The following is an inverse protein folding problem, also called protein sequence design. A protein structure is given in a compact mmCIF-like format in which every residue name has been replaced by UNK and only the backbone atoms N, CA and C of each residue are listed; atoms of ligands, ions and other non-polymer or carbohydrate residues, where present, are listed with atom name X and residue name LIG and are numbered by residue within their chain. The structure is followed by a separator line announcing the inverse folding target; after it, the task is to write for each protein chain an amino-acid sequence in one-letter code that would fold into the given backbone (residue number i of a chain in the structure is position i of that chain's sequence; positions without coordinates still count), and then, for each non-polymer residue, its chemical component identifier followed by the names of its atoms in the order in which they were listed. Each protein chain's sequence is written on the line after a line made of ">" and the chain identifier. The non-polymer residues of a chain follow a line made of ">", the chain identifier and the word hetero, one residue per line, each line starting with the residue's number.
data_IF_551495786090
#
_entry.id   IF_551495786090
#
_cell.length_a   1.000
_cell.length_b   1.000
_cell.length_c   1.000
_cell.angle_alpha   90.00
_cell.angle_beta   90.00
_cell.angle_gamma   90.00
#
_symmetry.space_group_name_H-M   'P 1'
#
loop_
_entity.id
_entity.type
_entity.pdbx_description
1 polymer ?
#
# COMPACT_ATOMS: atom_id res chain seq x y z
N UNK A 1 75.34 0.11 -38.74
CA UNK A 1 74.56 -1.12 -39.17
C UNK A 1 73.33 -0.84 -38.58
N UNK A 2 72.44 -0.48 -39.16
CA UNK A 2 71.12 -0.30 -38.52
C UNK A 2 70.41 -0.96 -37.13
N UNK A 3 69.79 -0.74 -36.81
CA UNK A 3 68.19 -1.12 -35.25
C UNK A 3 67.52 -1.69 -35.88
N UNK A 4 67.35 -2.74 -35.03
CA UNK A 4 66.16 -3.51 -36.10
C UNK A 4 65.34 -4.09 -34.69
N UNK A 5 64.90 -3.43 -33.79
CA UNK A 5 63.72 -3.72 -32.50
C UNK A 5 62.82 -2.53 -32.31
N UNK A 6 62.35 -2.37 -33.72
CA UNK A 6 60.95 -1.06 -33.72
C UNK A 6 59.83 -1.69 -33.71
N UNK A 7 60.05 -2.64 -34.27
CA UNK A 7 58.62 -2.81 -35.18
C UNK A 7 57.01 -3.60 -34.43
N UNK A 8 57.55 -4.53 -33.59
CA UNK A 8 56.52 -5.26 -33.14
C UNK A 8 56.03 -4.43 -32.24
N UNK A 9 56.22 -3.88 -31.13
CA UNK A 9 55.65 -2.96 -30.09
C UNK A 9 54.36 -1.76 -30.84
N UNK A 10 54.82 -1.16 -31.74
CA UNK A 10 54.02 -0.20 -32.69
C UNK A 10 52.65 -0.81 -33.45
N UNK A 11 52.74 -2.06 -33.54
CA UNK A 11 51.78 -3.71 -34.60
C UNK A 11 51.00 -3.58 -33.20
N UNK A 12 51.38 -3.96 -32.35
CA UNK A 12 50.68 -4.35 -31.07
C UNK A 12 49.93 -3.20 -30.50
N UNK A 13 50.31 -1.74 -30.18
CA UNK A 13 49.66 -0.65 -30.17
C UNK A 13 48.58 -0.42 -31.35
N UNK A 14 48.81 -0.49 -32.37
CA UNK A 14 47.82 -0.01 -33.20
C UNK A 14 46.58 -0.97 -33.68
N UNK A 15 47.11 -2.60 -32.87
CA UNK A 15 45.58 -3.54 -32.83
C UNK A 15 44.70 -3.17 -31.16
N UNK A 16 45.39 -2.49 -30.60
CA UNK A 16 44.92 -2.25 -29.07
C UNK A 16 43.83 -0.95 -29.65
N UNK A 17 44.52 -0.18 -30.44
CA UNK A 17 43.96 1.54 -30.30
C UNK A 17 42.54 1.29 -30.91
N UNK A 18 42.91 0.25 -32.16
CA UNK A 18 41.65 -0.28 -33.23
C UNK A 18 40.42 -0.61 -32.77
N UNK A 19 40.79 -1.89 -32.16
CA UNK A 19 39.88 -2.61 -31.01
C UNK A 19 39.08 -1.78 -30.04
N UNK A 20 39.75 -1.03 -29.27
CA UNK A 20 39.48 0.54 -28.72
C UNK A 20 38.29 1.42 -29.13
N UNK A 21 38.66 1.52 -30.32
CA UNK A 21 37.90 2.30 -31.56
C UNK A 21 36.44 2.00 -31.59
N UNK A 22 36.97 0.12 -32.26
CA UNK A 22 35.90 -0.06 -32.56
C UNK A 22 34.06 -0.56 -31.40
N UNK A 23 35.09 -0.87 -30.21
CA UNK A 23 34.37 -0.75 -28.91
C UNK A 23 33.74 0.50 -28.79
N UNK A 24 34.33 1.43 -29.15
CA UNK A 24 34.16 3.19 -28.69
C UNK A 24 32.80 3.30 -29.67
N UNK A 25 32.72 3.05 -31.08
CA UNK A 25 32.16 3.00 -32.09
C UNK A 25 30.48 2.46 -32.03
N UNK A 26 31.06 0.94 -31.60
CA UNK A 26 29.81 0.20 -30.81
C UNK A 26 28.85 0.85 -29.94
N UNK A 27 29.60 1.29 -28.91
CA UNK A 27 29.48 1.76 -27.65
C UNK A 27 28.47 3.51 -28.21
N UNK A 28 28.67 4.36 -29.22
CA UNK A 28 28.45 5.15 -29.79
C UNK A 28 26.71 5.15 -30.18
N UNK A 29 27.06 3.34 -31.39
CA UNK A 29 25.88 3.43 -31.40
C UNK A 29 24.77 2.85 -31.08
N UNK A 30 25.27 2.23 -29.92
CA UNK A 30 24.19 1.74 -29.11
C UNK A 30 23.43 2.77 -27.96
N UNK A 31 24.20 3.90 -27.55
CA UNK A 31 23.81 5.37 -26.79
C UNK A 31 23.04 6.10 -28.16
N UNK A 32 23.20 5.65 -29.48
CA UNK A 32 22.09 6.24 -30.64
C UNK A 32 20.69 5.91 -31.11
N UNK A 33 21.16 4.28 -30.41
CA UNK A 33 19.57 3.73 -30.55
C UNK A 33 18.85 3.37 -29.78
N UNK A 34 19.28 4.04 -28.00
CA UNK A 34 18.55 3.96 -27.15
C UNK A 34 18.14 5.35 -26.79
N UNK A 35 18.77 6.74 -27.12
CA UNK A 35 18.30 7.95 -27.64
C UNK A 35 16.62 7.70 -28.19
N UNK A 36 16.95 6.82 -29.52
CA UNK A 36 15.65 7.07 -30.33
C UNK A 36 15.46 6.54 -29.90
N UNK A 37 15.16 5.24 -29.07
CA UNK A 37 13.77 4.56 -28.61
C UNK A 37 13.34 5.28 -27.43
N UNK A 38 13.93 5.84 -26.50
CA UNK A 38 13.29 6.72 -25.85
C UNK A 38 12.44 7.96 -26.07
N UNK A 39 13.11 8.32 -26.94
CA UNK A 39 12.28 9.38 -27.97
C UNK A 39 11.21 8.77 -28.51
N UNK A 40 10.94 8.22 -28.92
CA UNK A 40 10.02 7.49 -29.83
C UNK A 40 9.16 7.21 -28.27
N UNK A 41 9.56 6.64 -27.09
CA UNK A 41 8.52 6.32 -26.11
C UNK A 41 7.77 7.20 -25.65
N UNK A 42 9.06 8.80 -25.71
CA UNK A 42 8.31 10.01 -25.04
C UNK A 42 7.20 10.61 -25.77
N UNK A 43 7.21 10.46 -27.47
CA UNK A 43 6.57 10.87 -28.56
C UNK A 43 4.79 10.23 -28.37
N UNK A 44 5.35 8.42 -27.93
CA UNK A 44 3.98 7.77 -28.07
C UNK A 44 3.22 8.30 -26.95
N UNK A 45 3.90 8.44 -25.93
CA UNK A 45 3.42 8.80 -24.60
C UNK A 45 2.75 10.38 -24.66
N UNK A 46 3.36 11.10 -25.36
CA UNK A 46 2.63 12.39 -25.52
C UNK A 46 1.52 12.44 -26.12
N UNK A 47 1.20 11.75 -27.87
CA UNK A 47 0.20 11.30 -28.84
C UNK A 47 -0.76 10.68 -27.71
N UNK A 48 -0.83 10.18 -26.72
CA UNK A 48 -1.77 8.89 -25.90
C UNK A 48 -2.36 10.40 -24.85
N UNK A 49 -1.30 11.07 -24.54
CA UNK A 49 -2.09 12.03 -23.56
C UNK A 49 -2.76 12.98 -24.22
N UNK A 50 -2.29 13.62 -25.55
CA UNK A 50 -3.28 14.52 -26.67
C UNK A 50 -4.72 14.22 -26.80
N UNK A 51 -4.45 12.60 -27.37
CA UNK A 51 -5.72 11.80 -27.59
C UNK A 51 -6.83 11.98 -26.53
N UNK A 52 -6.24 11.54 -24.70
CA UNK A 52 -6.98 11.58 -23.97
C UNK A 52 -7.89 12.85 -23.84
N UNK A 53 -6.98 14.10 -23.90
CA UNK A 53 -7.58 15.52 -23.83
C UNK A 53 -8.29 15.54 -24.45
N UNK A 54 -8.29 15.57 -26.27
CA UNK A 54 -9.34 15.81 -27.19
C UNK A 54 -10.28 14.38 -26.54
N UNK A 55 -10.51 13.23 -26.29
CA UNK A 55 -11.60 12.92 -25.79
C UNK A 55 -12.56 12.91 -24.86
N UNK A 56 -11.36 13.97 -23.39
CA UNK A 56 -12.14 14.72 -22.64
C UNK A 56 -12.86 16.14 -22.54
N UNK A 57 -12.10 17.08 -23.79
CA UNK A 57 -12.66 18.08 -24.47
C UNK A 57 -14.09 17.66 -25.24
N UNK A 58 -14.40 16.58 -25.36
CA UNK A 58 -15.40 16.23 -26.45
C UNK A 58 -16.96 16.17 -25.32
N UNK A 59 -16.11 15.12 -23.93
CA UNK A 59 -16.65 14.82 -23.30
C UNK A 59 -17.34 16.09 -22.42
N UNK A 60 -16.49 17.10 -22.72
CA UNK A 60 -16.87 18.73 -21.78
C UNK A 60 -18.11 19.02 -22.48
N UNK A 61 -17.54 19.29 -23.49
CA UNK A 61 -18.57 19.64 -24.79
C UNK A 61 -20.37 18.71 -24.99
N UNK A 62 -20.40 17.64 -24.74
CA UNK A 62 -21.37 17.00 -24.26
C UNK A 62 -21.86 16.99 -23.54
N UNK A 63 -21.51 17.45 -22.29
CA UNK A 63 -22.36 17.63 -21.10
C UNK A 63 -22.55 18.91 -20.98
N UNK A 64 -21.69 19.95 -21.62
CA UNK A 64 -22.33 21.71 -21.71
C UNK A 64 -23.48 21.28 -22.50
N UNK A 65 -23.74 20.85 -23.69
CA UNK A 65 -24.57 20.81 -24.31
C UNK A 65 -26.19 20.17 -23.49
N UNK A 66 -26.12 18.93 -22.78
CA UNK A 66 -26.82 18.66 -21.46
C UNK A 66 -27.29 19.56 -20.78
N UNK A 67 -26.19 20.61 -20.30
CA UNK A 67 -26.58 21.33 -19.40
C UNK A 67 -27.36 22.46 -19.83
N UNK A 68 -26.91 23.21 -21.47
CA UNK A 68 -27.80 23.84 -21.74
C UNK A 68 -29.54 23.61 -21.95
N UNK A 69 -29.37 22.13 -22.50
CA UNK A 69 -30.65 21.44 -21.98
C UNK A 69 -31.68 21.84 -21.32
N UNK A 70 -30.70 21.23 -20.23
CA UNK A 70 -31.52 21.28 -18.69
C UNK A 70 -31.80 22.33 -18.23
N UNK A 71 -30.95 23.96 -18.79
CA UNK A 71 -31.35 24.76 -18.09
C UNK A 71 -32.21 25.83 -19.01
N UNK A 72 -32.72 25.24 -19.93
CA UNK A 72 -33.89 25.51 -21.28
C UNK A 72 -34.96 24.79 -20.61
N UNK A 73 -35.14 23.89 -20.08
CA UNK A 73 -36.00 23.28 -19.57
C UNK A 73 -36.45 23.96 -17.83
N UNK A 74 -35.69 24.36 -17.05
CA UNK A 74 -35.43 25.04 -15.88
C UNK A 74 -36.37 26.60 -16.29
N UNK A 75 -35.81 27.28 -16.98
CA UNK A 75 -36.54 28.58 -17.46
C UNK A 75 -38.01 28.62 -18.42
N UNK A 76 -38.37 27.37 -18.97
CA UNK A 76 -39.53 26.95 -19.20
C UNK A 76 -40.89 26.52 -17.67
N UNK A 77 -39.90 25.93 -17.43
CA UNK A 77 -40.95 25.64 -16.00
C UNK A 77 -41.26 26.80 -14.90
N UNK A 78 -40.04 27.72 -14.51
CA UNK A 78 -40.30 29.18 -14.20
C UNK A 78 -41.16 29.95 -14.53
N UNK A 79 -40.91 29.86 -15.81
CA UNK A 79 -42.14 30.55 -16.76
C UNK A 79 -43.63 29.96 -16.41
N UNK A 80 -43.87 28.78 -16.43
CA UNK A 80 -45.11 28.35 -15.79
C UNK A 80 -45.42 28.49 -14.10
N UNK A 81 -44.57 28.66 -13.66
CA UNK A 81 -44.88 28.71 -12.16
C UNK A 81 -44.87 30.39 -11.94
N UNK A 82 -44.54 31.47 -13.03
CA UNK A 82 -44.69 32.83 -12.64
C UNK A 82 -46.46 32.89 -13.72
N UNK A 83 -46.72 32.23 -14.69
CA UNK A 83 -47.91 32.13 -15.63
C UNK A 83 -48.98 31.97 -14.34
N UNK A 84 -49.00 30.86 -13.36
CA UNK A 84 -49.40 30.00 -12.98
C UNK A 84 -49.65 31.31 -10.87
N UNK A 85 -48.55 32.03 -10.94
CA UNK A 85 -49.19 32.93 -9.65
C UNK A 85 -49.67 34.10 -10.39
N UNK A 86 -49.78 34.58 -11.32
CA UNK A 86 -50.32 35.97 -12.35
C UNK A 86 -51.63 35.64 -12.33
N UNK A 87 -52.49 34.36 -12.31
CA UNK A 87 -53.93 34.21 -12.76
C UNK A 87 -54.56 33.96 -11.62
N UNK A 88 -55.17 35.17 -11.27
CA UNK A 88 -55.96 35.83 -10.01
C UNK A 88 -57.94 34.96 -10.12
N UNK A 89 -58.17 34.54 -10.93
CA UNK A 89 -59.23 33.99 -11.08
C UNK A 89 -59.75 32.23 -10.90
N UNK A 90 -59.98 31.91 -9.74
CA UNK A 90 -60.07 31.20 -9.45
C UNK A 90 -60.53 30.32 -8.43
N UNK A 91 -60.45 31.85 -7.36
CA UNK A 91 -60.90 31.05 -5.96
C UNK A 91 -62.44 31.77 -5.73
N UNK A 92 -63.81 31.46 -6.12
CA UNK A 92 -64.96 31.23 -5.41
C UNK A 92 -66.18 30.30 -5.88
N UNK A 93 -66.32 29.44 -5.56
CA UNK A 93 -67.61 28.90 -5.11
C UNK A 93 -67.55 27.08 -4.77
N UNK A 94 -68.29 27.26 -3.94
CA UNK A 94 -68.67 26.06 -2.68
C UNK A 94 -69.52 24.77 -3.56
N UNK A 95 -69.13 23.13 -2.97
CA UNK A 95 -69.95 22.49 -2.36
C UNK A 95 -70.98 21.85 -3.62
N UNK A 96 -70.53 20.46 -3.09
CA UNK A 96 -72.15 19.41 -3.77
C UNK A 96 -72.67 19.10 -5.40
N UNK A 97 -72.73 18.19 -5.58
CA UNK A 97 -73.32 16.69 -5.56
C UNK A 97 -72.64 15.65 -5.94
N UNK A 98 -72.97 14.42 -5.66
CA UNK A 98 -73.32 13.57 -5.98
C UNK A 98 -72.88 12.45 -7.34
N UNK A 99 -72.16 11.45 -7.22
CA UNK A 99 -71.98 10.35 -8.44
C UNK A 99 -73.20 9.95 -9.35
N UNK A 100 -73.37 9.20 -10.04
CA UNK A 100 -71.87 7.60 -10.49
C UNK A 100 -71.78 7.23 -11.63
N UNK A 101 -70.65 6.32 -12.24
CA UNK A 101 -70.66 5.32 -13.26
C UNK A 101 -69.90 5.04 -13.66
N UNK A 102 -68.81 4.12 -13.67
CA UNK A 102 -68.11 2.89 -14.72
C UNK A 102 -67.38 3.65 -15.60
N UNK A 103 -66.03 3.13 -15.32
CA UNK A 103 -65.40 2.04 -16.33
C UNK A 103 -64.08 1.68 -15.48
N UNK A 104 -63.33 0.08 -16.24
CA UNK A 104 -62.76 -0.87 -15.37
C UNK A 104 -61.33 -0.93 -15.31
N UNK A 105 -60.82 -1.26 -14.80
CA UNK A 105 -59.37 -2.48 -15.18
C UNK A 105 -57.73 -2.11 -15.36
N UNK A 106 -57.26 -1.97 -14.59
CA UNK A 106 -55.95 -2.78 -14.17
C UNK A 106 -54.32 -2.72 -14.76
N UNK A 107 -53.42 -2.91 -14.13
CA UNK A 107 -53.06 -3.71 -12.86
C UNK A 107 -51.68 -3.24 -12.58
N UNK A 108 -51.67 -3.07 -11.39
CA UNK A 108 -50.15 -2.89 -10.95
C UNK A 108 -50.62 -3.30 -9.38
N UNK A 109 -49.44 -4.73 -9.01
CA UNK A 109 -49.42 -5.59 -8.16
C UNK A 109 -48.56 -4.62 -7.12
N UNK A 110 -48.84 -4.14 -5.46
CA UNK A 110 -47.87 -4.23 -4.75
C UNK A 110 -47.65 -5.10 -3.61
N UNK A 111 -46.75 -5.82 -3.39
CA UNK A 111 -46.98 -6.56 -2.40
C UNK A 111 -46.16 -5.83 -1.14
N UNK A 112 -47.06 -6.04 -0.10
CA UNK A 112 -46.75 -5.59 1.51
C UNK A 112 -46.37 -7.23 1.80
N UNK A 113 -45.94 -6.73 3.48
CA UNK A 113 -45.56 -8.41 3.96
C UNK A 113 -46.27 -8.92 4.93
N UNK A 114 -47.21 -9.87 5.22
CA UNK A 114 -47.65 -10.42 6.14
C UNK A 114 -46.60 -11.04 7.74
N UNK A 115 -46.93 -10.67 8.35
CA UNK A 115 -46.86 -11.65 9.84
C UNK A 115 -47.54 -12.12 10.16
N UNK A 116 -47.55 -12.92 11.75
CA UNK A 116 -48.56 -14.15 12.54
C UNK A 116 -48.48 -15.55 12.31
N UNK A 117 -48.72 -16.56 13.11
CA UNK A 117 -48.32 -16.07 14.51
C UNK A 117 -48.88 -17.36 15.41
N UNK A 118 -47.75 -18.35 16.10
CA UNK A 118 -48.45 -19.02 16.94
C UNK A 118 -48.14 -20.62 17.21
N UNK A 119 -47.58 -21.06 17.95
CA UNK A 119 -48.61 -22.80 17.88
C UNK A 119 -46.66 -23.56 18.94
N UNK A 120 -47.01 -23.63 20.06
CA UNK A 120 -45.95 -24.33 21.19
C UNK A 120 -47.98 -25.42 21.35
N UNK A 121 -47.24 -26.57 21.92
CA UNK A 121 -46.92 -27.03 23.94
C UNK A 121 -46.22 -28.33 23.62
N UNK A 122 -45.18 -28.50 25.10
CA UNK A 122 -45.36 -29.35 25.77
C UNK A 122 -44.38 -30.64 25.48
N UNK A 123 -43.56 -31.83 25.93
CA UNK A 123 -43.33 -32.07 27.42
C UNK A 123 -42.30 -33.27 27.27
N UNK A 124 -41.04 -33.01 28.08
CA UNK A 124 -40.46 -33.99 29.41
C UNK A 124 -38.95 -33.79 29.20
N UNK A 125 -38.44 -33.56 30.52
CA UNK A 125 -38.70 -34.11 31.87
C UNK A 125 -36.98 -34.57 32.35
N UNK A 126 -36.58 -34.08 33.10
CA UNK A 126 -35.77 -34.43 34.44
C UNK A 126 -34.82 -35.30 34.28
N UNK A 127 -33.63 -35.23 35.24
CA UNK A 127 -33.08 -35.35 36.41
C UNK A 127 -32.19 -34.58 36.90
N UNK A 128 -32.17 -34.00 38.39
CA UNK A 128 -30.69 -34.13 38.79
C UNK A 128 -30.23 -35.11 39.58
N UNK A 129 -29.16 -35.26 40.37
CA UNK A 129 -28.69 -35.91 41.93
C UNK A 129 -26.92 -35.86 41.32
N UNK A 130 -26.43 -34.93 42.45
CA UNK A 130 -26.36 -34.39 43.78
C UNK A 130 -25.34 -35.60 44.63
N UNK A 131 -24.25 -35.56 44.74
CA UNK A 131 -23.28 -35.93 45.53
C UNK A 131 -23.22 -37.13 46.52
N UNK A 132 -22.44 -37.83 46.98
CA UNK A 132 -21.34 -37.48 48.62
C UNK A 132 -20.25 -38.24 47.95
N UNK A 133 -19.05 -37.05 48.30
CA UNK A 133 -18.46 -36.93 50.00
C UNK A 133 -17.32 -38.19 50.29
N UNK A 134 -16.57 -38.22 50.04
CA UNK A 134 -15.33 -37.72 51.60
C UNK A 134 -13.99 -38.58 51.94
N UNK A 135 -12.86 -37.39 51.91
CA UNK A 135 -12.16 -38.19 52.92
C UNK A 135 -10.56 -37.95 52.11
N UNK A 136 -9.41 -37.75 52.33
CA UNK A 136 -8.28 -36.92 53.81
C UNK A 136 -7.53 -36.18 53.17
N UNK A 137 -7.22 -34.86 53.64
CA UNK A 137 -6.54 -34.35 54.39
C UNK A 137 -5.03 -34.43 54.51
N UNK A 138 -4.08 -33.82 54.63
CA UNK A 138 -3.01 -33.09 55.04
C UNK A 138 -2.05 -33.09 54.33
N UNK A 139 -0.81 -32.12 54.04
CA UNK A 139 -0.55 -30.87 54.68
C UNK A 139 -0.06 -30.19 53.99
N UNK A 140 -0.62 -28.72 54.80
CA UNK A 140 0.38 -27.31 55.53
C UNK A 140 1.33 -26.87 54.87
N UNK A 141 1.36 -25.24 54.74
CA UNK A 141 1.84 -24.73 54.33
C UNK A 141 3.15 -24.22 55.41
N UNK A 142 4.28 -24.09 55.17
CA UNK A 142 5.22 -23.22 55.44
C UNK A 142 6.75 -23.89 55.00
N UNK A 143 7.11 -22.70 53.80
CA UNK A 143 8.43 -22.36 54.25
C UNK A 143 8.31 -21.46 53.05
N UNK A 144 8.46 -20.01 53.37
CA UNK A 144 8.90 -18.55 52.49
C UNK A 144 10.61 -18.79 52.76
N UNK A 145 11.44 -18.38 51.03
CA UNK A 145 12.02 -17.70 51.47
C UNK A 145 13.62 -18.54 50.74
N UNK A 146 14.18 -18.52 50.15
CA UNK A 146 15.43 -18.63 49.97
C UNK A 146 15.66 -20.48 49.05
N UNK A 147 15.33 -20.31 47.77
CA UNK A 147 16.06 -21.21 46.92
C UNK A 147 15.48 -20.54 45.49
N UNK A 148 15.56 -19.26 45.50
CA UNK A 148 15.53 -18.21 43.94
C UNK A 148 16.85 -17.94 43.35
N UNK A 149 17.38 -19.21 42.87
CA UNK A 149 18.63 -19.16 41.91
C UNK A 149 18.91 -20.29 41.25
N UNK A 150 17.97 -20.87 40.00
CA UNK A 150 18.39 -21.68 39.02
C UNK A 150 17.39 -21.58 37.96
N UNK A 151 16.13 -20.97 38.13
CA UNK A 151 15.17 -20.58 36.84
C UNK A 151 14.68 -19.51 36.48
N UNK A 152 15.96 -19.14 35.76
CA UNK A 152 15.97 -18.01 35.26
C UNK A 152 16.31 -17.92 34.09
N UNK A 153 17.70 -19.23 33.71
CA UNK A 153 18.24 -19.05 32.65
C UNK A 153 17.87 -19.52 31.10
N UNK A 154 16.36 -19.97 31.16
CA UNK A 154 15.93 -20.23 29.65
C UNK A 154 14.75 -19.64 29.63
N UNK A 155 14.86 -18.09 29.30
CA UNK A 155 13.64 -17.87 28.33
C UNK A 155 14.32 -17.06 27.52
N UNK A 156 15.32 -16.54 27.58
CA UNK A 156 15.81 -15.59 26.50
C UNK A 156 16.10 -16.36 24.91
N UNK A 157 15.28 -17.02 24.57
CA UNK A 157 15.33 -17.54 23.23
C UNK A 157 13.98 -16.83 22.39
N UNK A 158 15.23 -15.66 21.44
CA UNK A 158 14.56 -15.00 20.28
C UNK A 158 13.47 -14.25 20.39
N UNK A 159 13.47 -12.94 21.06
CA UNK A 159 11.93 -12.09 21.08
C UNK A 159 11.73 -11.23 19.73
N UNK A 160 10.79 -12.41 18.69
CA UNK A 160 10.43 -11.84 17.48
C UNK A 160 9.94 -10.91 17.76
N UNK A 161 10.14 -9.57 17.38
CA UNK A 161 9.88 -8.33 17.01
C UNK A 161 8.22 -7.97 16.55
N UNK A 162 7.50 -7.80 17.16
CA UNK A 162 6.05 -7.96 16.67
C UNK A 162 5.64 -7.31 15.27
N UNK A 163 5.24 -7.87 14.55
CA UNK A 163 4.54 -8.10 13.15
C UNK A 163 3.16 -8.05 13.11
N UNK A 164 2.83 -7.52 11.68
CA UNK A 164 1.12 -7.16 11.90
C UNK A 164 1.08 -8.94 10.63
N UNK A 165 -0.12 -9.02 10.37
CA UNK A 165 -0.73 -9.92 9.63
C UNK A 165 -0.14 -10.01 8.24
N UNK A 166 0.22 -9.10 7.34
CA UNK A 166 0.78 -8.39 6.25
C UNK A 166 2.40 -8.80 6.17
N UNK A 167 3.00 -8.00 7.20
CA UNK A 167 4.45 -8.24 7.43
C UNK A 167 4.72 -9.88 7.64
N UNK A 168 3.76 -10.48 8.27
CA UNK A 168 4.44 -11.84 8.84
C UNK A 168 3.88 -12.55 7.37
N UNK A 169 3.19 -12.41 6.57
CA UNK A 169 3.32 -13.00 5.09
C UNK A 169 5.05 -13.11 4.56
N UNK A 170 5.19 -11.75 4.24
CA UNK A 170 6.23 -11.78 3.65
C UNK A 170 7.36 -12.20 4.24
N UNK A 171 7.41 -11.93 5.77
CA UNK A 171 8.56 -12.26 6.16
C UNK A 171 8.75 -14.08 6.80
N UNK A 172 7.60 -14.77 5.90
CA UNK A 172 7.81 -16.05 5.55
C UNK A 172 9.00 -16.34 4.51
N UNK A 173 8.68 -15.62 3.36
CA UNK A 173 9.67 -15.81 2.24
C UNK A 173 10.67 -14.61 2.09
N UNK A 174 10.66 -13.80 2.74
CA UNK A 174 12.04 -13.22 2.68
C UNK A 174 12.58 -12.78 4.80
N UNK A 175 12.66 -13.57 5.82
CA UNK A 175 13.15 -13.22 6.71
C UNK A 175 13.83 -12.30 7.29
N UNK A 176 14.50 -11.75 6.39
CA UNK A 176 15.30 -10.31 6.84
C UNK A 176 14.06 -9.17 6.67
N UNK A 177 13.53 -9.07 6.25
CA UNK A 177 12.46 -7.95 5.66
C UNK A 177 12.68 -7.00 7.01
N UNK A 178 12.90 -6.15 6.81
CA UNK A 178 12.89 -4.61 7.82
C UNK A 178 11.27 -4.12 7.89
N UNK A 179 10.76 -3.97 6.87
CA UNK A 179 9.60 -3.41 6.42
C UNK A 179 9.13 -3.17 5.25
N UNK A 180 7.85 -2.99 4.93
CA UNK A 180 7.25 -3.44 4.14
C UNK A 180 5.71 -2.32 3.00
N UNK A 181 6.02 -1.96 2.35
CA UNK A 181 5.36 -0.89 1.51
C UNK A 181 4.14 -1.79 0.29
N UNK A 182 3.10 -1.34 0.86
CA UNK A 182 1.66 -1.92 0.15
C UNK A 182 0.47 -0.73 -0.95
N UNK A 183 -0.12 -0.98 -1.67
CA UNK A 183 -0.89 -0.27 -1.81
C UNK A 183 -1.84 -0.62 -2.15
N UNK A 184 -3.52 0.41 -2.27
CA UNK A 184 -4.89 0.02 -2.34
C UNK A 184 -4.98 -0.91 -4.08
N UNK A 185 -4.24 -0.61 -4.89
CA UNK A 185 -4.45 -0.89 -6.13
C UNK A 185 -4.49 -2.73 -6.37
N UNK A 186 -3.40 -2.88 -5.70
CA UNK A 186 -3.09 -4.72 -5.81
C UNK A 186 -2.72 -5.36 -4.30
N UNK A 187 -2.61 -6.26 -4.42
CA UNK A 187 -1.70 -7.10 -3.50
C UNK A 187 -0.16 -7.22 -3.65
N UNK A 188 0.31 -6.93 -4.91
CA UNK A 188 1.68 -6.81 -5.05
C UNK A 188 2.53 -5.75 -3.80
N UNK A 189 3.42 -6.19 -3.28
CA UNK A 189 4.16 -5.79 -2.04
C UNK A 189 6.04 -5.45 -2.00
N UNK A 190 6.43 -3.93 -1.97
CA UNK A 190 7.42 -3.91 -2.13
C UNK A 190 7.85 -3.98 -0.70
N UNK A 191 9.37 -4.75 -0.38
CA UNK A 191 9.99 -5.44 0.47
C UNK A 191 11.50 -5.10 0.43
N UNK A 192 11.36 -4.40 1.67
CA UNK A 192 12.31 -3.26 1.95
C UNK A 192 13.28 -4.71 3.21
N UNK A 193 14.23 -5.58 2.33
CA UNK A 193 15.21 -6.42 3.02
C UNK A 193 16.60 -5.99 3.58
N UNK A 194 16.65 -6.39 4.69
CA UNK A 194 18.26 -6.09 5.66
C UNK A 194 18.90 -7.00 4.60
N UNK A 195 20.64 -6.70 4.14
CA UNK A 195 21.35 -7.62 3.53
C UNK A 195 22.58 -7.71 4.97
N UNK A 196 22.88 -8.85 5.21
CA UNK A 196 23.59 -9.21 6.47
C UNK A 196 25.43 -9.46 5.77
N UNK A 197 25.87 -8.70 6.64
CA UNK A 197 27.76 -9.13 6.21
C UNK A 197 27.58 -10.75 6.36
N UNK A 198 28.89 -11.36 5.63
CA UNK A 198 29.06 -12.68 5.49
C UNK A 198 29.07 -13.78 6.51
N UNK A 199 29.35 -12.56 7.93
CA UNK A 199 29.64 -13.66 9.19
C UNK A 199 28.07 -13.40 9.89
N UNK A 200 27.13 -12.26 8.98
CA UNK A 200 25.97 -12.43 9.91
C UNK A 200 25.82 -11.46 10.71
N UNK A 201 26.95 -10.89 11.44
CA UNK A 201 26.80 -10.16 12.42
C UNK A 201 26.37 -8.53 12.62
N UNK A 202 26.78 -8.06 11.42
CA UNK A 202 26.37 -6.79 10.76
C UNK A 202 25.84 -6.36 9.86
N UNK A 203 25.13 -5.26 9.30
CA UNK A 203 24.85 -5.36 7.78
C UNK A 203 25.53 -5.54 7.18
N UNK A 204 25.81 -5.45 5.57
CA UNK A 204 26.58 -5.20 4.85
C UNK A 204 26.77 -3.76 4.78
N UNK A 205 28.36 -3.88 4.73
CA UNK A 205 28.52 -1.87 4.29
C UNK A 205 28.39 -1.20 3.02
N UNK A 206 27.97 -2.06 1.76
CA UNK A 206 28.02 -1.52 1.09
C UNK A 206 26.12 -1.38 0.12
N UNK A 207 25.79 -2.56 0.74
CA UNK A 207 24.31 -2.53 0.49
C UNK A 207 23.50 -3.09 1.51
N UNK A 208 23.88 -2.07 2.66
CA UNK A 208 22.89 -2.91 4.03
C UNK A 208 21.44 -2.74 3.80
N UNK A 209 20.97 -2.47 2.45
CA UNK A 209 19.50 -3.17 1.99
C UNK A 209 18.75 -3.01 0.66
N UNK A 210 17.79 -3.99 0.70
CA UNK A 210 17.84 -4.17 -0.74
C UNK A 210 16.10 -4.15 -0.83
N UNK A 211 16.04 -3.83 -1.89
CA UNK A 211 14.39 -3.48 -2.05
C UNK A 211 13.65 -4.21 -3.92
N UNK A 212 12.65 -4.77 -3.65
CA UNK A 212 12.02 -5.32 -4.43
C UNK A 212 10.50 -5.73 -4.69
N UNK A 213 9.70 -5.67 -5.87
CA UNK A 213 8.64 -6.39 -5.70
C UNK A 213 8.62 -8.02 -5.22
N UNK A 214 7.61 -8.16 -4.47
CA UNK A 214 6.81 -10.09 -4.31
C UNK A 214 5.27 -9.55 -5.08
N UNK A 215 5.39 -9.93 -6.15
CA UNK A 215 3.71 -10.05 -7.33
C UNK A 215 3.00 -11.15 -6.82
N UNK A 216 2.45 -10.69 -5.43
CA UNK A 216 1.08 -11.82 -5.40
C UNK A 216 0.27 -11.88 -5.73
N UNK A 217 0.04 -11.35 -7.33
CA UNK A 217 -1.39 -11.47 -8.27
C UNK A 217 -0.87 -12.19 -9.23
N UNK A 218 0.71 -12.82 -8.90
CA UNK A 218 1.20 -13.61 -10.10
C UNK A 218 1.23 -15.13 -9.54
N UNK A 219 0.97 -16.33 -10.52
CA UNK A 219 1.04 -17.12 -9.63
C UNK A 219 2.85 -17.93 -9.08
N UNK A 220 3.12 -18.38 -8.39
CA UNK A 220 4.48 -18.37 -7.44
C UNK A 220 4.91 -17.22 -6.57
N UNK A 221 3.99 -16.12 -6.65
CA UNK A 221 4.97 -15.04 -6.11
C UNK A 221 5.92 -14.37 -6.39
N UNK A 222 6.51 -14.21 -7.66
CA UNK A 222 7.96 -14.07 -8.36
C UNK A 222 8.32 -12.34 -7.92
N UNK A 223 9.66 -12.86 -7.35
CA UNK A 223 9.98 -11.20 -7.26
C UNK A 223 10.23 -10.39 -8.19
N UNK A 224 10.14 -9.13 -8.42
CA UNK A 224 10.77 -8.36 -9.74
C UNK A 224 11.82 -7.33 -8.76
N UNK A 225 12.77 -6.55 -9.57
CA UNK A 225 13.51 -5.42 -9.36
C UNK A 225 12.62 -4.22 -9.78
N UNK A 226 12.88 -3.43 -9.05
CA UNK A 226 12.31 -1.48 -9.69
C UNK A 226 13.21 -1.60 -10.69
N UNK A 227 12.13 -0.73 -11.55
CA UNK A 227 12.43 0.13 -12.67
C UNK A 227 13.10 1.15 -12.43
N UNK A 228 13.63 1.94 -13.38
CA UNK A 228 14.40 3.22 -13.08
C UNK A 228 13.75 4.14 -12.25
N UNK A 229 12.40 4.23 -13.03
CA UNK A 229 11.16 5.70 -12.35
C UNK A 229 11.40 5.14 -11.42
N UNK A 230 10.47 3.61 -10.67
CA UNK A 230 9.98 3.21 -8.86
C UNK A 230 10.85 3.59 -8.39
N UNK A 231 12.33 3.63 -8.67
CA UNK A 231 13.60 3.61 -7.83
C UNK A 231 13.81 5.05 -7.55
N UNK A 232 13.67 5.78 -8.32
CA UNK A 232 14.02 6.67 -8.34
C UNK A 232 12.56 7.96 -7.73
N UNK A 233 11.54 7.68 -7.84
CA UNK A 233 10.75 8.41 -7.42
C UNK A 233 9.62 7.50 -6.53
N UNK A 234 9.33 6.43 -5.95
CA UNK A 234 8.15 5.87 -4.91
C UNK A 234 9.10 5.00 -4.37
N UNK A 235 9.82 3.87 -4.42
CA UNK A 235 10.13 3.01 -3.84
C UNK A 235 11.54 2.31 -3.60
N UNK A 236 12.64 3.53 -4.29
CA UNK A 236 14.21 3.32 -4.52
C UNK A 236 14.66 3.99 -2.86
N UNK A 237 16.17 3.13 -2.31
CA UNK A 237 16.35 3.38 -0.84
C UNK A 237 17.97 3.95 -1.69
N UNK A 238 18.43 5.37 -1.23
CA UNK A 238 19.70 5.04 -0.61
C UNK A 238 20.37 4.89 0.64
N UNK A 239 21.56 4.52 0.59
CA UNK A 239 21.97 4.28 1.91
C UNK A 239 23.47 4.64 2.24
N UNK A 240 23.75 5.02 3.48
CA UNK A 240 25.32 5.78 3.95
C UNK A 240 25.19 5.09 5.49
N UNK A 241 26.75 5.00 6.07
CA UNK A 241 26.94 5.00 7.32
C UNK A 241 26.26 6.40 8.00
N UNK A 242 26.38 5.30 9.14
CA UNK A 242 25.77 6.19 10.32
C UNK A 242 26.95 7.12 11.20
N UNK A 243 27.29 7.82 12.16
CA UNK A 243 28.35 8.14 12.89
C UNK A 243 28.47 6.98 13.75
N UNK A 244 27.00 6.30 14.38
CA UNK A 244 26.77 5.23 15.47
C UNK A 244 27.86 3.82 14.67
N UNK A 245 28.62 2.88 15.61
CA UNK A 245 28.89 1.98 14.51
C UNK A 245 27.83 0.66 14.42
N UNK A 246 27.43 0.15 13.31
CA UNK A 246 26.52 -0.36 12.87
C UNK A 246 25.48 -0.22 12.26
N UNK A 247 25.15 1.18 12.38
CA UNK A 247 24.02 1.40 12.15
C UNK A 247 24.00 1.99 10.61
N UNK A 248 22.89 2.35 10.13
CA UNK A 248 22.90 2.87 8.23
C UNK A 248 22.13 4.08 8.77
N UNK A 249 22.51 5.38 8.15
CA UNK A 249 21.39 6.25 7.94
C UNK A 249 20.58 5.80 6.33
N UNK A 250 19.36 5.11 6.49
CA UNK A 250 18.45 4.79 4.56
C UNK A 250 17.62 5.86 4.73
N UNK A 251 17.43 6.74 3.27
CA UNK A 251 17.05 7.49 2.83
C UNK A 251 15.75 6.70 1.49
N UNK A 252 14.48 6.98 1.91
CA UNK A 252 13.12 6.34 1.34
C UNK A 252 12.80 7.03 0.57
N UNK A 253 12.52 6.68 -0.95
CA UNK A 253 11.99 7.62 -1.85
C UNK A 253 10.74 8.44 -1.59
N UNK A 254 9.91 7.44 -0.94
CA UNK A 254 8.18 7.55 -0.57
C UNK A 254 8.30 8.14 0.74
N UNK A 255 9.33 8.60 1.80
CA UNK A 255 9.54 8.76 2.93
C UNK A 255 10.20 9.88 3.35
N UNK A 256 10.30 10.90 2.49
CA UNK A 256 12.07 12.09 2.60
C UNK A 256 11.58 12.75 3.59
N UNK A 257 10.32 13.09 4.49
CA UNK A 257 10.20 13.51 5.32
C UNK A 257 10.62 13.20 6.91
N UNK A 258 11.30 12.04 6.81
CA UNK A 258 12.24 11.59 7.90
C UNK A 258 13.43 10.23 7.34
N UNK A 259 13.94 10.74 8.64
CA UNK A 259 15.37 10.03 8.47
C UNK A 259 14.71 8.21 8.64
N UNK A 260 15.50 7.28 8.34
CA UNK A 260 15.39 5.40 8.85
C UNK A 260 16.92 5.36 9.08
N UNK A 261 16.89 4.72 10.17
CA UNK A 261 18.21 4.06 10.43
C UNK A 261 17.90 2.38 10.89
N UNK A 262 18.57 2.11 9.88
CA UNK A 262 19.07 0.22 9.83
C UNK A 262 20.20 -0.09 10.75
N UNK A 263 19.40 -1.06 11.28
CA UNK A 263 20.42 -2.10 12.49
C UNK A 263 20.09 -3.11 12.66
N UNK A 264 21.17 -4.37 12.91
CA UNK A 264 20.78 -5.43 13.62
C UNK A 264 20.36 -5.21 15.17
N UNK A 265 19.24 -6.03 15.95
CA UNK A 265 18.96 -6.16 17.08
C UNK A 265 19.95 -7.36 17.41
N UNK A 266 20.17 -7.28 19.01
CA UNK A 266 21.31 -8.35 20.11
C UNK A 266 20.59 -9.79 19.42
N UNK A 267 19.37 -9.90 18.92
CA UNK A 267 19.46 -11.28 18.18
C UNK A 267 19.85 -11.51 16.73
N UNK A 268 19.65 -10.42 16.01
CA UNK A 268 20.43 -10.26 14.61
C UNK A 268 19.47 -10.03 13.59
N UNK A 269 18.18 -9.49 14.07
CA UNK A 269 17.13 -9.21 13.49
C UNK A 269 17.04 -8.20 13.09
N UNK A 270 17.17 -7.96 11.57
CA UNK A 270 17.07 -6.08 10.80
C UNK A 270 15.60 -5.42 11.24
N UNK A 271 16.10 -4.61 11.67
CA UNK A 271 15.72 -3.00 12.37
C UNK A 271 15.60 -1.76 11.60
N UNK A 272 14.45 -1.31 11.14
CA UNK A 272 14.24 -0.21 10.57
C UNK A 272 13.73 0.90 11.64
N UNK A 273 14.48 2.04 12.16
CA UNK A 273 13.77 3.24 13.23
C UNK A 273 13.63 3.99 12.29
N UNK A 274 12.49 4.92 12.63
CA UNK A 274 12.39 6.27 12.29
C UNK A 274 11.31 6.46 12.94
N UNK A 275 10.38 8.21 12.50
CA UNK A 275 9.72 8.66 13.61
C UNK A 275 8.01 8.55 13.10
N UNK A 276 8.06 7.94 14.08
CA UNK A 276 6.21 7.36 13.69
C UNK A 276 5.33 8.39 14.63
N UNK A 277 4.50 9.59 13.95
CA UNK A 277 3.93 10.04 14.89
C UNK A 277 4.18 11.15 15.91
N UNK A 278 5.21 11.60 15.37
CA UNK A 278 6.28 12.55 16.36
C UNK A 278 7.21 11.62 17.40
N UNK A 279 7.42 10.48 17.76
CA UNK A 279 7.92 8.97 18.26
C UNK A 279 9.24 9.31 17.97
N UNK A 280 10.35 9.13 18.33
CA UNK A 280 11.53 8.88 17.46
C UNK A 280 11.83 7.56 17.58
N UNK A 281 12.50 6.79 17.27
CA UNK A 281 13.17 5.42 16.99
C UNK A 281 12.16 4.28 17.15
N UNK A 282 11.05 4.39 16.38
CA UNK A 282 9.84 3.49 16.24
C UNK A 282 10.45 2.74 15.16
N UNK A 283 9.90 1.18 15.11
CA UNK A 283 9.96 0.11 14.58
C UNK A 283 9.44 0.50 13.67
N UNK A 284 9.76 0.81 11.55
CA UNK A 284 8.81 0.82 11.26
C UNK A 284 8.44 -0.75 10.79
N UNK A 285 7.05 -1.00 10.61
CA UNK A 285 6.90 -2.06 9.92
C UNK A 285 6.09 -2.57 8.90
N UNK A 286 5.08 -1.58 8.43
CA UNK A 286 4.36 -1.34 7.34
C UNK A 286 4.14 0.34 6.89
N UNK A 287 4.02 0.18 5.54
CA UNK A 287 3.59 1.46 4.85
C UNK A 287 2.11 1.06 4.16
N UNK A 288 1.67 1.75 4.45
CA UNK A 288 0.14 1.66 3.43
C UNK A 288 -0.08 2.63 2.67
N UNK A 289 -0.33 2.56 1.30
CA UNK A 289 -0.56 3.87 0.24
C UNK A 289 -2.01 3.91 -0.31
N UNK A 290 -2.91 4.25 0.40
CA UNK A 290 -4.58 4.53 -0.17
C UNK A 290 -3.97 5.35 -1.54
N UNK A 291 -4.24 4.62 -3.03
CA UNK A 291 -4.43 5.27 -3.96
C UNK A 291 -6.22 5.71 -3.92
N UNK A 292 -5.49 6.63 -5.28
CA UNK A 292 -7.32 7.38 -5.86
C UNK A 292 -7.29 7.50 -7.55
N UNK A 293 -8.00 8.47 -7.94
CA UNK A 293 -7.80 8.74 -9.22
C UNK A 293 -8.46 10.69 -9.44
N UNK A 294 -7.77 10.96 -9.54
CA UNK A 294 -7.82 12.87 -9.78
C UNK A 294 -7.84 12.90 -11.37
N UNK A 295 -8.69 13.24 -12.17
CA UNK A 295 -8.68 13.39 -13.67
C UNK A 295 -7.97 12.60 -14.37
N UNK A 296 -8.54 11.66 -13.93
CA UNK A 296 -7.70 9.74 -14.86
C UNK A 296 -6.48 9.43 -14.50
N UNK A 297 -5.77 10.31 -13.74
CA UNK A 297 -4.00 9.90 -13.46
C UNK A 297 -4.16 9.78 -11.83
N UNK A 298 -3.37 8.49 -11.56
CA UNK A 298 -3.47 7.45 -9.90
C UNK A 298 -2.86 8.57 -9.07
N UNK A 299 -3.30 9.09 -8.23
CA UNK A 299 -2.39 9.70 -6.95
C UNK A 299 -2.78 9.79 -5.87
N UNK A 300 -2.14 9.65 -4.58
CA UNK A 300 -1.94 9.28 -3.20
C UNK A 300 -3.32 10.56 -2.54
N UNK A 301 -4.00 9.46 -1.93
CA UNK A 301 -5.10 10.05 -0.91
C UNK A 301 -4.58 10.08 0.42
N UNK A 302 -4.20 8.91 0.50
CA UNK A 302 -3.44 9.14 2.18
C UNK A 302 -2.33 7.92 2.16
N UNK A 303 -1.55 7.91 2.90
CA UNK A 303 -0.15 7.21 3.57
C UNK A 303 -1.05 6.46 5.00
N UNK A 304 -0.74 5.24 5.42
CA UNK A 304 -1.07 4.85 6.86
C UNK A 304 0.22 4.04 7.44
N UNK A 305 1.19 4.61 8.10
CA UNK A 305 2.22 4.33 8.94
C UNK A 305 1.92 3.22 9.92
N UNK A 306 2.45 2.45 9.79
CA UNK A 306 2.33 1.20 10.97
C UNK A 306 4.16 0.91 11.84
N UNK A 307 4.13 1.14 13.23
CA UNK A 307 5.10 0.93 13.52
C UNK A 307 4.78 0.36 14.82
N UNK A 308 6.05 -0.11 15.55
CA UNK A 308 6.02 -1.15 17.07
C UNK A 308 6.88 -0.07 18.04
N UNK A 309 7.03 0.24 19.13
CA UNK A 309 7.87 0.79 20.34
C UNK A 309 8.46 -0.29 20.32
N UNK A 310 10.12 -0.56 19.72
CA UNK A 310 10.74 -1.25 20.37
C UNK A 310 11.02 -2.16 21.67
N UNK A 311 10.74 -0.95 22.89
CA UNK A 311 11.14 -0.98 24.17
C UNK A 311 9.64 -1.67 24.81
N UNK A 312 8.44 -0.94 24.44
CA UNK A 312 7.12 -1.52 24.99
C UNK A 312 6.44 -2.37 24.16
N UNK A 313 6.71 -2.49 22.87
CA UNK A 313 6.22 -3.58 21.86
C UNK A 313 4.88 -3.37 21.89
N UNK A 314 4.40 -1.76 22.12
CA UNK A 314 3.01 -1.39 21.59
C UNK A 314 3.27 -0.82 20.03
N UNK A 315 1.84 -1.12 19.59
CA UNK A 315 1.94 -0.84 18.00
C UNK A 315 1.73 0.73 18.18
N UNK A 316 2.37 1.27 16.98
CA UNK A 316 2.43 3.07 17.00
C UNK A 316 1.81 3.04 15.55
N UNK A 317 1.44 4.10 15.05
CA UNK A 317 0.44 4.41 14.35
C UNK A 317 0.26 6.06 13.60
N UNK A 318 1.05 6.15 12.37
CA UNK A 318 0.37 7.92 12.08
C UNK A 318 -0.18 7.43 10.70
N UNK A 319 -1.30 8.53 10.39
CA UNK A 319 -1.85 8.45 8.88
C UNK A 319 -1.29 10.24 8.38
N UNK A 320 -1.45 10.30 7.64
CA UNK A 320 -1.01 11.23 6.34
C UNK A 320 -1.77 11.61 5.35
N UNK A 321 -2.39 12.53 5.09
CA UNK A 321 -3.09 12.75 3.99
C UNK A 321 -1.94 14.09 3.25
N UNK A 322 -2.31 13.68 1.37
CA UNK A 322 -1.37 14.29 0.43
C UNK A 322 -2.38 15.94 0.73
N UNK A 323 -1.65 16.74 1.20
CA UNK A 323 -2.23 18.16 1.47
C UNK A 323 -1.56 18.95 0.12
#
# INVERSE_FOLDING_TARGET
>A
MSWLWGNETTEQAQFVVSALQSELDERESKIKALEAALKREQQDMTSLLEDEVKELEARRKAIEKELAGVDALIKEKQRLIQKSKSDPLKKKKKKKSKTPVSSPRAAVVEEKPAAAANGKPKENGKEAVVSPKAKKRQQKKKKEASAASADVEQTENSKVLPMDKNLKVVAKEEPNVAFIIQRSNNSNTVVYAGVKSADGKSLDTTTPIKVYWIMYEKEGNPREDLNMIERNTAYGVTSKPSDVPGEHLASIASLRDRDCVLRLDKHGNVMALTTINGKKGMLLRRVFVQMTTSWGIPTVDFVDIFGVDPTTLEPVYEKKKNK
#
